data_IF_696899204571
#
_entry.id   IF_696899204571
#
_cell.length_a   1.000
_cell.length_b   1.000
_cell.length_c   1.000
_cell.angle_alpha   90.00
_cell.angle_beta   90.00
_cell.angle_gamma   90.00
#
_symmetry.space_group_name_H-M   'P 1'
#
loop_
_entity.id
_entity.type
_entity.pdbx_description
1 polymer ?
#
# COMPACT_ATOMS: atom_id res chain seq x y z
N UNK A 1 24.13 -34.02 -8.84
CA UNK A 1 22.84 -33.89 -10.01
C UNK A 1 22.55 -33.00 -10.04
N UNK A 2 22.50 -31.88 -10.87
CA UNK A 2 21.38 -30.91 -10.82
C UNK A 2 20.02 -30.76 -11.23
N UNK A 3 19.34 -30.69 -10.25
CA UNK A 3 17.36 -30.38 -10.52
C UNK A 3 17.02 -28.97 -10.27
N UNK A 4 16.95 -28.13 -11.98
CA UNK A 4 16.87 -26.70 -12.06
C UNK A 4 14.99 -26.55 -11.39
N UNK A 5 15.04 -26.17 -10.20
CA UNK A 5 13.67 -25.37 -9.92
C UNK A 5 13.43 -24.26 -10.71
N UNK A 6 12.71 -24.50 -11.22
CA UNK A 6 11.37 -22.99 -12.45
C UNK A 6 11.54 -22.22 -11.23
N UNK A 7 12.06 -21.01 -11.38
CA UNK A 7 11.59 -19.69 -10.51
C UNK A 7 10.23 -18.83 -11.22
N UNK A 8 9.14 -18.64 -10.83
CA UNK A 8 8.27 -18.36 -11.40
C UNK A 8 7.36 -16.65 -10.49
N UNK A 9 8.52 -15.92 -10.48
CA UNK A 9 7.58 -14.79 -10.82
C UNK A 9 6.42 -14.43 -11.55
N UNK A 10 4.79 -14.43 -11.30
CA UNK A 10 3.89 -14.12 -11.41
C UNK A 10 4.02 -13.09 -12.93
N UNK A 11 4.37 -13.39 -14.01
CA UNK A 11 4.26 -12.17 -14.77
C UNK A 11 2.62 -12.29 -15.17
N UNK A 12 2.52 -10.48 -14.92
CA UNK A 12 0.96 -10.54 -15.20
C UNK A 12 1.06 -9.27 -16.65
N UNK A 13 0.46 -9.29 -17.66
CA UNK A 13 0.68 -8.78 -19.39
C UNK A 13 -0.33 -7.53 -18.85
N UNK A 14 0.13 -6.83 -19.19
CA UNK A 14 -0.94 -5.17 -19.12
C UNK A 14 0.15 -4.48 -20.12
N UNK A 15 0.07 -4.11 -21.42
CA UNK A 15 0.27 -2.74 -22.06
C UNK A 15 1.93 -2.40 -22.22
N UNK A 16 2.88 -3.45 -22.83
CA UNK A 16 4.16 -3.55 -23.15
C UNK A 16 5.29 -3.67 -21.62
N UNK A 17 5.07 -3.24 -20.88
CA UNK A 17 5.75 -3.41 -19.24
C UNK A 17 5.12 -5.21 -18.59
N UNK A 18 5.94 -5.88 -17.74
CA UNK A 18 5.50 -6.63 -17.04
C UNK A 18 6.04 -6.28 -15.62
N UNK A 19 4.65 -6.74 -15.25
CA UNK A 19 4.69 -6.52 -13.56
C UNK A 19 5.27 -7.65 -12.85
N UNK A 20 6.33 -7.37 -12.40
CA UNK A 20 6.94 -8.36 -11.72
C UNK A 20 6.06 -8.44 -10.09
N UNK A 21 5.34 -9.68 -9.36
CA UNK A 21 4.66 -10.38 -8.37
C UNK A 21 5.48 -11.57 -8.09
N UNK A 22 5.95 -10.90 -6.11
CA UNK A 22 6.40 -11.76 -5.20
C UNK A 22 5.37 -12.35 -4.44
N UNK A 23 4.92 -13.60 -4.66
CA UNK A 23 4.29 -14.30 -3.86
C UNK A 23 4.45 -15.61 -2.58
N UNK A 24 5.83 -15.66 -2.86
CA UNK A 24 6.59 -17.29 -2.42
C UNK A 24 6.73 -16.40 -0.98
N UNK A 25 6.43 -16.79 0.25
CA UNK A 25 6.91 -16.05 1.62
C UNK A 25 8.45 -16.05 1.78
N UNK A 26 8.97 -16.76 1.42
CA UNK A 26 10.57 -16.93 1.54
C UNK A 26 10.90 -15.52 0.51
N UNK A 27 10.32 -15.86 -0.82
CA UNK A 27 11.00 -14.96 -1.70
C UNK A 27 10.40 -13.36 -1.57
N UNK A 28 9.31 -13.05 -0.92
CA UNK A 28 8.88 -12.08 -0.10
C UNK A 28 9.89 -11.59 1.08
N UNK A 29 9.92 -12.60 1.39
CA UNK A 29 11.20 -11.71 2.77
C UNK A 29 12.43 -11.31 2.36
N UNK A 30 12.80 -12.15 1.15
CA UNK A 30 14.14 -11.68 0.61
C UNK A 30 13.75 -10.31 0.38
N UNK A 31 13.10 -10.03 -0.77
CA UNK A 31 12.72 -9.08 -1.28
C UNK A 31 12.24 -7.57 -0.68
N UNK A 32 11.59 -7.94 0.78
CA UNK A 32 11.38 -6.29 1.63
C UNK A 32 13.30 -6.55 2.47
N UNK A 33 13.39 -7.12 2.21
CA UNK A 33 14.68 -7.38 3.66
C UNK A 33 16.06 -6.42 2.33
N UNK A 34 16.15 -6.51 0.75
CA UNK A 34 16.82 -6.05 -0.02
C UNK A 34 15.93 -4.50 -0.10
N UNK A 35 14.99 -4.01 0.57
CA UNK A 35 14.62 -2.99 0.67
C UNK A 35 14.63 -2.01 2.39
N UNK A 36 15.79 -2.73 2.76
CA UNK A 36 15.88 -2.23 4.33
C UNK A 36 14.92 -2.65 5.15
N UNK A 37 13.75 -3.07 5.08
CA UNK A 37 12.75 -3.42 6.21
C UNK A 37 12.98 -4.62 6.81
N UNK A 38 14.18 -5.02 6.82
CA UNK A 38 14.51 -6.10 8.28
C UNK A 38 15.93 -5.22 8.54
N UNK A 39 15.85 -4.30 9.64
CA UNK A 39 16.94 -3.79 10.09
C UNK A 39 17.71 -4.69 11.26
N UNK A 40 18.66 -4.22 11.10
CA UNK A 40 19.75 -5.12 11.99
C UNK A 40 19.01 -5.02 13.31
N UNK A 41 18.70 -6.40 14.33
CA UNK A 41 19.02 -6.43 15.66
C UNK A 41 17.08 -6.35 16.07
N UNK A 42 16.24 -6.20 14.91
CA UNK A 42 15.24 -6.12 14.52
C UNK A 42 14.27 -8.05 13.80
N UNK A 43 12.74 -7.59 14.50
CA UNK A 43 11.74 -8.92 13.92
C UNK A 43 12.54 -8.86 12.47
N UNK A 44 11.71 -9.78 11.48
CA UNK A 44 11.98 -10.25 10.03
C UNK A 44 11.01 -8.79 9.29
N UNK A 45 11.06 -8.83 8.19
CA UNK A 45 10.28 -7.26 7.67
C UNK A 45 8.71 -8.05 7.41
N UNK A 46 8.55 -8.75 7.29
CA UNK A 46 7.10 -9.28 7.45
C UNK A 46 6.63 -9.09 8.71
N UNK A 47 7.01 -9.27 9.68
CA UNK A 47 6.54 -9.18 11.06
C UNK A 47 6.62 -7.90 11.47
N UNK A 48 8.21 -6.97 11.20
CA UNK A 48 7.87 -5.78 11.50
C UNK A 48 6.40 -4.80 10.58
N UNK A 49 6.25 -5.23 9.51
CA UNK A 49 4.84 -4.52 9.39
C UNK A 49 3.53 -5.44 9.58
N UNK A 50 3.80 -6.38 9.47
CA UNK A 50 2.96 -6.98 10.48
C UNK A 50 2.38 -6.39 11.77
N UNK A 51 3.48 -6.51 12.45
CA UNK A 51 2.77 -6.12 13.92
C UNK A 51 2.52 -4.32 13.76
N UNK A 52 3.08 -3.25 12.53
CA UNK A 52 2.58 -2.07 12.69
C UNK A 52 0.80 -2.07 11.89
N UNK A 53 0.58 -3.14 11.52
CA UNK A 53 -0.63 -3.64 11.26
C UNK A 53 -1.55 -3.72 11.89
N UNK A 54 -1.01 -4.79 12.76
CA UNK A 54 -1.58 -5.25 13.77
C UNK A 54 -2.38 -3.67 15.20
N UNK A 55 -1.01 -3.42 15.62
CA UNK A 55 -1.51 -2.10 16.37
C UNK A 55 -2.16 -1.12 16.04
N UNK A 56 -2.20 -1.13 14.88
CA UNK A 56 -3.42 -0.18 13.85
C UNK A 56 -4.46 -0.48 13.95
N UNK A 57 -4.79 -1.79 13.52
CA UNK A 57 -6.56 -2.51 13.91
C UNK A 57 -6.75 -2.52 15.32
N UNK A 58 -5.93 -2.54 16.43
CA UNK A 58 -6.18 -2.95 17.81
C UNK A 58 -6.58 -1.22 18.07
N UNK A 59 -6.40 -0.12 17.55
CA UNK A 59 -6.48 0.99 17.72
C UNK A 59 -7.85 1.76 16.63
N UNK A 60 -8.09 0.95 15.41
CA UNK A 60 -9.11 1.27 14.59
C UNK A 60 -10.45 0.51 15.51
N UNK A 61 -10.32 -0.66 16.67
CA UNK A 61 -11.52 -1.21 16.75
C UNK A 61 -11.91 -0.37 18.46
N UNK A 62 -11.50 0.67 18.60
CA UNK A 62 -12.12 1.51 19.45
C UNK A 62 -13.34 2.45 18.52
N UNK A 63 -13.32 2.04 17.49
CA UNK A 63 -14.39 2.74 16.83
C UNK A 63 -15.76 2.01 17.11
N UNK A 64 -16.44 2.49 17.16
CA UNK A 64 -17.91 2.10 17.24
C UNK A 64 -18.79 3.18 16.07
N UNK A 65 -20.88 2.31 15.71
CA UNK A 65 -21.31 2.80 14.87
C UNK A 65 -21.67 4.37 15.29
N UNK A 66 -21.06 4.86 16.55
CA UNK A 66 -21.59 6.28 16.85
C UNK A 66 -20.78 6.98 16.17
N UNK A 67 -19.54 6.55 15.83
CA UNK A 67 -18.13 7.49 15.27
C UNK A 67 -18.69 7.71 13.84
N UNK A 68 -18.45 8.79 13.10
CA UNK A 68 -18.08 9.31 11.89
C UNK A 68 -17.88 8.30 10.52
N UNK A 69 -18.34 7.79 9.99
CA UNK A 69 -17.91 6.41 8.58
C UNK A 69 -16.70 6.59 8.28
N UNK A 70 -16.17 7.55 8.19
CA UNK A 70 -14.61 8.04 7.46
C UNK A 70 -13.46 7.28 8.78
N UNK A 71 -13.87 7.39 9.74
CA UNK A 71 -13.40 7.88 11.38
C UNK A 71 -12.64 6.30 11.09
N UNK A 72 -12.92 5.09 11.18
CA UNK A 72 -12.66 4.21 11.26
C UNK A 72 -10.93 4.33 10.51
N UNK A 73 -11.50 4.12 9.35
CA UNK A 73 -10.48 3.91 7.92
C UNK A 73 -9.32 5.36 8.40
N UNK A 74 -9.40 6.52 8.61
CA UNK A 74 -8.45 7.31 9.17
C UNK A 74 -7.55 7.26 10.59
N UNK A 75 -8.35 6.64 11.59
CA UNK A 75 -7.22 6.43 12.46
C UNK A 75 -6.34 4.76 11.61
N UNK A 76 -6.89 4.11 11.30
CA UNK A 76 -5.97 2.71 10.45
C UNK A 76 -4.95 3.31 9.88
N UNK A 77 -5.04 4.18 8.72
CA UNK A 77 -3.87 4.75 8.14
C UNK A 77 -3.56 5.38 8.94
N UNK A 78 -3.77 6.73 9.90
CA UNK A 78 -2.66 6.96 10.38
C UNK A 78 -1.72 6.67 11.40
N UNK A 79 -2.35 5.49 11.85
CA UNK A 79 -1.75 4.47 12.88
C UNK A 79 -0.79 3.32 12.16
N UNK A 80 -1.30 3.08 10.87
CA UNK A 80 -0.06 2.42 10.21
C UNK A 80 1.23 3.12 9.79
N UNK A 81 0.70 3.91 9.40
CA UNK A 81 2.29 5.44 9.38
C UNK A 81 2.87 5.76 10.17
N UNK A 82 2.39 6.00 11.29
CA UNK A 82 2.77 6.22 12.93
C UNK A 82 3.79 4.62 13.18
N UNK A 83 3.22 3.61 13.15
CA UNK A 83 3.86 2.63 13.95
C UNK A 83 5.13 1.90 13.28
N UNK A 84 4.91 1.88 11.14
CA UNK A 84 5.60 1.95 10.69
C UNK A 84 7.22 3.23 11.37
N UNK A 85 6.78 4.36 11.37
CA UNK A 85 7.72 5.38 11.55
C UNK A 85 8.39 5.14 13.58
N UNK A 86 7.22 4.83 14.22
CA UNK A 86 7.96 3.76 15.29
C UNK A 86 9.31 3.18 14.83
N UNK A 87 8.98 2.05 14.77
CA UNK A 87 9.31 0.71 13.78
C UNK A 87 10.99 0.84 13.22
N UNK A 88 10.69 2.33 12.20
CA UNK A 88 12.02 2.26 11.39
C UNK A 88 12.75 3.84 11.49
N UNK A 89 12.22 4.48 12.30
CA UNK A 89 12.96 5.59 12.52
C UNK A 89 14.55 5.31 13.63
N UNK A 90 14.52 4.29 14.47
CA UNK A 90 15.33 4.31 15.30
C UNK A 90 16.76 3.67 14.33
N UNK A 91 16.42 3.05 13.08
CA UNK A 91 17.17 2.47 12.12
C UNK A 91 17.58 3.89 11.16
N UNK A 92 17.43 4.62 11.45
CA UNK A 92 18.12 5.47 10.47
C UNK A 92 16.95 5.73 9.14
N UNK A 93 15.72 5.78 8.85
CA UNK A 93 15.09 6.18 8.33
C UNK A 93 14.37 7.48 8.85
N UNK A 94 13.58 8.39 7.73
CA UNK A 94 13.66 9.85 8.35
C UNK A 94 12.20 9.56 7.81
N UNK A 95 11.66 10.32 8.42
CA UNK A 95 9.39 10.72 8.19
C UNK A 95 9.60 12.19 7.55
N UNK A 96 8.97 12.22 6.45
CA UNK A 96 8.91 12.87 6.02
C UNK A 96 7.37 13.56 5.46
N UNK A 97 6.80 14.98 5.24
CA UNK A 97 5.13 14.92 4.80
C UNK A 97 5.21 15.84 3.80
N UNK A 98 5.99 15.54 2.82
CA UNK A 98 6.28 17.13 1.71
C UNK A 98 5.22 17.06 1.23
N UNK A 99 4.32 18.10 0.82
CA UNK A 99 3.04 18.37 0.26
C UNK A 99 1.97 17.61 1.22
N UNK A 100 2.11 17.13 2.14
CA UNK A 100 1.31 16.53 3.03
C UNK A 100 0.89 14.75 2.62
N UNK A 101 1.75 14.39 1.70
CA UNK A 101 2.02 13.08 1.55
C UNK A 101 2.93 12.32 2.91
N UNK A 102 2.70 11.84 3.66
CA UNK A 102 3.48 11.26 4.54
C UNK A 102 3.99 10.19 4.43
N UNK A 103 5.54 10.17 4.18
CA UNK A 103 6.12 9.11 3.57
C UNK A 103 7.43 8.90 5.06
N UNK A 104 8.12 7.39 4.61
CA UNK A 104 8.93 6.74 5.65
C UNK A 104 9.82 6.77 4.72
N UNK A 105 11.11 7.62 4.57
CA UNK A 105 12.41 7.72 3.50
C UNK A 105 12.90 6.63 4.06
N UNK A 106 13.74 5.70 2.88
CA UNK A 106 15.00 4.99 2.96
C UNK A 106 16.31 5.72 4.17
N UNK A 107 16.85 4.96 4.60
CA UNK A 107 18.32 5.60 4.80
C UNK A 107 19.36 6.16 4.24
N UNK A 108 19.04 4.89 2.47
CA UNK A 108 19.66 5.28 1.19
C UNK A 108 19.41 6.48 0.55
N UNK A 109 18.14 7.54 1.02
CA UNK A 109 17.73 7.99 0.39
C UNK A 109 17.05 7.75 -1.22
N UNK A 110 17.28 6.74 -1.68
CA UNK A 110 16.73 6.36 -2.96
C UNK A 110 15.33 5.86 -3.10
N UNK A 111 14.20 5.97 -2.11
CA UNK A 111 13.17 5.24 -1.99
C UNK A 111 12.44 5.88 -0.70
N UNK A 112 11.02 5.86 -1.16
CA UNK A 112 9.98 6.02 0.28
C UNK A 112 8.64 5.01 0.42
N UNK A 113 8.70 4.88 1.60
CA UNK A 113 6.77 4.45 1.40
C UNK A 113 6.00 5.17 1.92
N UNK A 114 4.70 5.22 1.67
CA UNK A 114 3.56 5.93 1.81
C UNK A 114 2.56 4.52 1.96
N UNK A 115 1.52 4.71 2.41
CA UNK A 115 0.11 4.12 2.99
C UNK A 115 -1.03 4.47 2.27
N UNK A 116 -1.67 3.49 1.78
CA UNK A 116 -2.97 3.42 1.04
C UNK A 116 -3.94 2.82 1.19
N UNK A 117 -5.76 2.80 1.16
CA UNK A 117 -6.47 1.70 0.89
C UNK A 117 -6.37 1.57 -0.06
N UNK A 118 -6.34 -0.38 -0.55
CA UNK A 118 -6.73 -0.24 -2.03
C UNK A 118 -8.07 -1.08 -2.14
N UNK A 119 -8.35 -1.93 -3.14
CA UNK A 119 -9.59 -2.14 -3.71
C UNK A 119 -9.75 -3.88 -3.67
N UNK A 120 -10.41 -4.64 -3.72
CA UNK A 120 -10.12 -5.82 -3.53
C UNK A 120 -9.53 -6.69 -4.03
N UNK A 121 -9.15 -6.17 -5.11
CA UNK A 121 -8.14 -7.34 -5.32
C UNK A 121 -6.59 -7.02 -5.28
N UNK A 122 -6.58 -5.87 -4.03
CA UNK A 122 -5.08 -5.88 -2.88
C UNK A 122 -4.85 -7.15 -2.56
N UNK A 123 -3.80 -7.84 -2.32
CA UNK A 123 -3.31 -8.86 -1.64
C UNK A 123 -3.19 -9.93 -2.53
N UNK A 124 -3.85 -9.97 -3.47
CA UNK A 124 -4.23 -11.54 -4.61
C UNK A 124 -2.94 -11.31 -5.92
N UNK A 125 -2.16 -12.24 -5.77
CA UNK A 125 -0.90 -11.65 -6.94
C UNK A 125 -1.71 -11.72 -8.11
N UNK A 126 -2.11 -12.92 -8.55
CA UNK A 126 -3.20 -13.03 -9.72
C UNK A 126 -3.79 -11.75 -10.37
N UNK A 127 -4.44 -10.51 -9.74
CA UNK A 127 -5.79 -9.79 -9.52
C UNK A 127 -4.91 -8.91 -9.79
N UNK A 128 -5.48 -7.11 -10.79
CA UNK A 128 -5.10 -5.99 -10.51
C UNK A 128 -5.35 -4.86 -9.83
N UNK A 129 -5.11 -5.00 -8.69
CA UNK A 129 -5.33 -3.45 -7.74
C UNK A 129 -5.27 -2.28 -7.72
N UNK A 130 -6.37 -1.44 -7.58
CA UNK A 130 -6.53 -0.02 -7.44
C UNK A 130 -6.49 0.45 -6.14
N UNK A 131 -5.39 1.85 -6.13
CA UNK A 131 -6.07 2.79 -4.62
C UNK A 131 -7.20 2.41 -4.39
N UNK A 132 -7.89 2.50 -3.48
CA UNK A 132 -10.05 2.62 -3.44
C UNK A 132 -10.16 3.77 -3.68
N UNK A 133 -9.60 4.91 -3.43
CA UNK A 133 -10.18 6.37 -3.73
C UNK A 133 -8.89 6.87 -4.89
N UNK A 134 -9.20 7.77 -5.73
CA UNK A 134 -8.65 8.54 -6.02
C UNK A 134 -7.35 9.53 -5.68
N UNK A 135 -6.60 9.86 -5.91
CA UNK A 135 -5.27 10.67 -5.32
C UNK A 135 -5.00 11.91 -5.67
N UNK A 136 -4.93 12.85 -5.29
CA UNK A 136 -4.37 14.03 -5.36
C UNK A 136 -3.49 14.02 -6.42
N UNK A 137 -3.16 15.96 -6.80
CA UNK A 137 -1.88 15.71 -7.82
C UNK A 137 -0.66 15.60 -6.73
N UNK A 138 -0.19 16.01 -6.15
CA UNK A 138 1.15 15.51 -5.03
C UNK A 138 1.05 14.20 -5.20
N UNK A 139 0.26 13.14 -4.78
CA UNK A 139 0.56 11.82 -5.08
C UNK A 139 0.71 11.63 -6.64
N UNK A 140 -0.09 12.01 -7.12
CA UNK A 140 -0.06 11.84 -9.20
C UNK A 140 1.43 11.91 -9.52
N UNK A 141 2.19 13.09 -8.97
CA UNK A 141 3.25 13.49 -9.40
C UNK A 141 4.71 12.77 -8.98
N UNK A 142 4.11 12.24 -7.94
CA UNK A 142 5.12 11.16 -7.05
C UNK A 142 4.89 9.55 -7.96
N UNK A 143 3.98 8.97 -8.20
CA UNK A 143 3.51 8.17 -9.64
C UNK A 143 4.22 8.72 -11.05
N UNK A 144 4.39 9.48 -11.01
CA UNK A 144 4.98 10.40 -12.28
C UNK A 144 6.21 10.40 -12.02
N UNK A 145 6.84 10.51 -10.96
CA UNK A 145 8.52 10.69 -10.76
C UNK A 145 9.16 9.01 -10.92
N UNK A 146 7.90 7.86 -10.46
CA UNK A 146 8.20 6.41 -10.42
C UNK A 146 8.73 5.98 -11.93
N UNK A 147 7.21 6.52 -12.80
CA UNK A 147 7.54 6.29 -13.88
C UNK A 147 8.85 6.77 -14.82
N UNK A 148 9.40 7.87 -14.69
CA UNK A 148 10.40 8.44 -15.00
C UNK A 148 11.72 7.99 -14.80
N UNK A 149 11.77 8.14 -13.44
CA UNK A 149 13.25 6.89 -13.00
C UNK A 149 13.22 5.65 -13.62
N UNK A 150 12.28 4.59 -13.77
CA UNK A 150 12.45 3.49 -14.67
C UNK A 150 12.58 3.70 -15.82
N UNK A 151 12.84 4.73 -16.04
CA UNK A 151 13.60 5.14 -17.84
C UNK A 151 14.77 5.35 -17.37
N UNK A 152 16.03 4.60 -18.25
CA UNK A 152 17.43 4.81 -18.18
C UNK A 152 17.75 5.67 -18.85
N UNK A 153 18.36 6.65 -18.27
CA UNK A 153 19.11 7.87 -19.00
C UNK A 153 18.20 9.34 -18.74
N UNK A 154 17.43 9.35 -18.29
CA UNK A 154 16.34 10.32 -17.68
C UNK A 154 16.97 11.40 -16.31
N UNK A 155 17.84 12.42 -16.34
CA UNK A 155 18.16 13.42 -15.06
C UNK A 155 16.58 14.48 -15.03
N UNK A 156 16.89 15.03 -13.69
CA UNK A 156 15.41 15.49 -13.26
C UNK A 156 16.33 17.00 -12.76
N UNK A 157 15.65 18.51 -13.32
CA UNK A 157 16.03 19.15 -12.72
C UNK A 157 15.62 19.82 -11.46
N UNK A 158 16.44 20.62 -10.59
CA UNK A 158 16.41 20.99 -9.44
C UNK A 158 15.22 22.58 -9.38
N UNK A 159 14.21 21.81 -8.32
CA UNK A 159 13.41 22.54 -8.21
C UNK A 159 13.80 22.37 -6.48
N UNK A 160 12.92 23.49 -5.59
CA UNK A 160 12.74 23.48 -4.34
C UNK A 160 12.47 21.84 -3.74
N UNK A 161 13.45 20.75 -3.44
CA UNK A 161 13.45 19.89 -3.55
C UNK A 161 12.98 19.61 -1.41
N UNK A 162 11.67 19.19 -1.03
CA UNK A 162 11.39 18.86 -0.06
C UNK A 162 12.08 17.33 -0.02
N UNK A 163 12.05 17.08 1.56
CA UNK A 163 12.83 15.47 1.84
C UNK A 163 11.79 14.24 1.74
N UNK A 164 12.44 13.70 0.60
CA UNK A 164 11.35 12.55 0.00
C UNK A 164 11.28 13.28 -1.50
N UNK A 165 11.19 14.15 -2.00
CA UNK A 165 10.75 14.46 -3.50
C UNK A 165 11.87 13.97 -4.49
N UNK A 166 11.54 13.75 -5.68
CA UNK A 166 12.43 13.18 -6.75
C UNK A 166 12.71 11.58 -6.60
N UNK A 167 12.67 11.17 -5.48
CA UNK A 167 12.21 9.61 -5.33
C UNK A 167 11.14 8.64 -5.66
N UNK A 168 11.65 7.36 -5.95
CA UNK A 168 10.34 6.35 -6.01
C UNK A 168 10.00 6.48 -4.49
N UNK A 169 8.32 6.17 -4.92
CA UNK A 169 7.12 5.85 -3.83
C UNK A 169 6.12 4.83 -3.98
N UNK A 170 7.04 3.77 -2.92
CA UNK A 170 6.21 2.55 -2.56
C UNK A 170 5.08 2.67 -1.32
N UNK A 171 4.18 2.22 -2.39
CA UNK A 171 2.75 2.06 -1.59
C UNK A 171 2.56 0.65 -0.59
N UNK A 172 2.22 0.65 0.73
CA UNK A 172 1.83 -0.06 1.38
C UNK A 172 0.25 -0.05 1.40
N UNK A 173 0.04 -1.22 0.41
CA UNK A 173 -1.90 -1.11 0.41
C UNK A 173 -2.01 -2.03 1.15
N UNK A 174 -3.19 -1.66 1.90
CA UNK A 174 -4.02 -2.40 2.81
C UNK A 174 -5.77 -2.88 2.10
N UNK A 175 -6.31 -3.83 2.33
CA UNK A 175 -7.84 -3.51 2.21
C UNK A 175 -8.45 -4.91 3.61
N UNK A 176 -9.09 -4.20 4.34
CA UNK A 176 -10.10 -4.79 5.18
C UNK A 176 -11.17 -5.93 4.59
N UNK A 177 -11.41 -7.19 4.83
CA UNK A 177 -12.47 -7.74 4.33
C UNK A 177 -12.90 -8.84 5.08
N UNK A 178 -14.55 -8.86 5.20
CA UNK A 178 -15.60 -9.01 6.38
C UNK A 178 -15.23 -10.75 6.11
N UNK A 179 -14.95 -11.71 7.14
CA UNK A 179 -15.19 -13.17 6.90
C UNK A 179 -16.13 -13.83 7.85
N UNK A 180 -16.61 -14.62 8.07
CA UNK A 180 -17.60 -15.46 8.89
C UNK A 180 -17.01 -15.55 10.41
N UNK A 181 -15.70 -15.39 10.55
CA UNK A 181 -15.44 -15.37 11.85
C UNK A 181 -14.89 -13.90 12.34
N UNK A 182 -14.55 -13.10 11.67
CA UNK A 182 -13.78 -11.36 11.99
C UNK A 182 -13.84 -10.67 10.89
N UNK A 183 -12.78 -9.96 10.31
CA UNK A 183 -12.20 -9.51 9.94
C UNK A 183 -10.59 -9.65 9.36
N UNK A 184 -10.24 -9.71 7.73
CA UNK A 184 -9.09 -10.48 7.54
C UNK A 184 -8.53 -9.11 7.15
N UNK A 185 -7.60 -8.67 7.30
CA UNK A 185 -6.58 -7.99 6.19
C UNK A 185 -5.82 -8.30 5.09
N UNK A 186 -5.69 -7.82 3.63
CA UNK A 186 -4.75 -8.08 3.02
C UNK A 186 -4.15 -7.04 2.74
N UNK A 187 -2.91 -6.90 2.20
CA UNK A 187 -2.10 -6.12 2.52
C UNK A 187 -0.97 -6.63 1.62
N UNK A 188 -0.31 -5.58 0.62
CA UNK A 188 0.70 -5.08 -0.30
C UNK A 188 1.65 -4.08 -0.57
N UNK A 189 3.27 -4.70 -0.37
CA UNK A 189 3.90 -3.35 -0.48
C UNK A 189 4.23 -3.16 -2.29
N UNK A 190 3.92 -2.11 -3.08
CA UNK A 190 3.88 -1.97 -4.28
C UNK A 190 3.99 -0.65 -4.99
N UNK A 191 4.94 -0.96 -5.89
CA UNK A 191 5.74 -0.07 -6.65
C UNK A 191 4.85 0.42 -7.79
N UNK A 192 4.23 1.98 -7.83
CA UNK A 192 3.60 2.31 -9.11
C UNK A 192 4.41 3.03 -10.14
N UNK A 193 3.64 2.69 -11.14
CA UNK A 193 4.26 3.09 -12.89
C UNK A 193 3.15 4.25 -13.16
N UNK A 194 1.65 4.03 -13.01
CA UNK A 194 1.13 4.31 -13.66
C UNK A 194 -0.22 4.62 -12.66
N UNK A 195 -1.14 5.41 -13.07
CA UNK A 195 -2.52 5.50 -12.65
C UNK A 195 -3.26 6.02 -14.10
N UNK A 196 -4.95 5.18 -13.72
CA UNK A 196 -5.59 5.29 -14.85
C UNK A 196 -6.36 6.97 -15.27
N UNK A 197 -7.37 7.12 -15.99
CA UNK A 197 -8.02 8.34 -16.11
C UNK A 197 -9.04 8.62 -14.70
N UNK A 198 -8.98 8.08 -13.88
CA UNK A 198 -10.31 8.38 -12.94
C UNK A 198 -9.04 8.75 -11.53
N UNK A 199 -7.76 8.79 -11.62
CA UNK A 199 -6.79 9.47 -11.10
C UNK A 199 -6.34 8.11 -9.61
N UNK A 200 -7.04 6.99 -9.75
CA UNK A 200 -6.60 6.06 -9.32
C UNK A 200 -5.40 5.00 -9.49
N UNK A 201 -4.39 4.76 -8.74
CA UNK A 201 -3.21 3.99 -9.05
C UNK A 201 -3.31 2.72 -9.30
N UNK A 202 -3.39 2.46 -10.47
CA UNK A 202 -3.83 0.99 -11.50
C UNK A 202 -2.62 0.14 -11.68
N UNK A 203 -1.73 1.11 -12.51
CA UNK A 203 -0.39 0.59 -12.79
C UNK A 203 0.74 0.05 -12.10
N UNK A 204 1.15 -0.94 -12.14
CA UNK A 204 1.79 -1.79 -10.90
C UNK A 204 3.38 -1.76 -11.92
N UNK A 205 4.31 -1.73 -11.46
CA UNK A 205 6.11 -2.01 -11.88
C UNK A 205 6.27 -3.53 -10.87
N UNK A 206 6.08 -3.11 -9.93
CA UNK A 206 6.61 -4.47 -8.91
C UNK A 206 5.45 -4.36 -7.43
N UNK A 207 5.25 -5.57 -7.21
CA UNK A 207 3.90 -6.01 -6.25
C UNK A 207 4.71 -6.90 -5.40
N UNK A 208 4.81 -6.75 -3.93
CA UNK A 208 5.30 -7.38 -2.91
C UNK A 208 3.98 -8.10 -2.04
N UNK A 209 3.12 -9.42 -2.29
CA UNK A 209 2.31 -9.81 -1.38
C UNK A 209 2.72 -10.02 -0.03
N UNK A 210 1.94 -9.47 0.99
CA UNK A 210 2.51 -9.98 2.55
C UNK A 210 0.91 -10.76 2.88
N UNK A 211 2.04 -11.77 3.47
CA UNK A 211 0.68 -12.65 4.26
C UNK A 211 -0.62 -12.13 5.06
N UNK A 212 -1.61 -12.39 4.67
CA UNK A 212 -2.89 -11.93 5.31
C UNK A 212 -3.44 -12.39 7.16
N UNK A 213 -3.21 -11.02 7.32
CA UNK A 213 -3.56 -11.02 8.98
C UNK A 213 -5.39 -11.68 9.16
N UNK A 214 -5.57 -12.33 9.90
CA UNK A 214 -6.82 -12.86 10.35
C UNK A 214 -7.20 -12.07 11.87
N UNK A 215 -7.83 -11.27 12.29
CA UNK A 215 -8.26 -10.49 13.34
C UNK A 215 -9.64 -11.33 13.86
N UNK A 216 -9.40 -12.96 14.31
CA UNK A 216 -11.01 -13.34 15.04
C UNK A 216 -11.32 -12.18 16.23
N UNK A 217 -12.97 -12.34 15.58
CA UNK A 217 -13.52 -11.01 16.07
C UNK A 217 -13.64 -10.75 17.61
N UNK A 218 -13.42 -9.24 17.97
CA UNK A 218 -14.30 -8.61 18.66
C UNK A 218 -14.91 -7.84 17.24
N UNK A 219 -16.32 -8.42 17.32
CA UNK A 219 -17.45 -7.47 16.17
C UNK A 219 -17.95 -6.62 17.38
N UNK A 220 -17.52 -5.24 17.41
CA UNK A 220 -19.05 -4.02 17.38
C UNK A 220 -19.47 -3.76 16.10
N UNK A 221 -20.61 -4.55 15.58
CA UNK A 221 -21.37 -4.37 14.46
C UNK A 221 -20.89 -4.22 13.39
N UNK A 222 -21.43 -4.75 12.57
CA UNK A 222 -22.40 -5.28 10.94
C UNK A 222 -21.68 -3.61 10.39
N UNK A 223 -20.76 -3.22 9.53
CA UNK A 223 -20.71 -2.56 8.97
C UNK A 223 -22.22 -2.20 7.99
N UNK A 224 -22.72 -1.11 8.11
CA UNK A 224 -24.01 -0.56 7.73
C UNK A 224 -23.30 -0.39 6.07
N UNK A 225 -24.30 -1.43 5.84
CA UNK A 225 -24.93 -0.99 3.99
C UNK A 225 -23.94 -0.01 3.72
N UNK A 226 -23.29 -0.32 2.72
CA UNK A 226 -22.33 0.59 1.34
C UNK A 226 -23.25 1.74 0.80
N UNK A 227 -23.39 2.50 1.35
CA UNK A 227 -24.91 3.65 0.25
C UNK A 227 -24.13 3.88 -1.06
N UNK A 228 -23.09 3.46 -1.30
CA UNK A 228 -22.58 3.41 -3.33
C UNK A 228 -22.97 2.15 -3.36
N UNK A 229 -23.96 1.20 -2.70
CA UNK A 229 -24.27 -0.03 -3.63
C UNK A 229 -25.66 0.69 -4.47
N UNK A 230 -25.43 2.05 -4.88
CA UNK A 230 -26.49 2.44 -5.57
C UNK A 230 -27.16 1.75 -6.50
N UNK A 231 -28.80 1.04 -6.15
CA UNK A 231 -28.85 1.39 -7.62
C UNK A 231 -29.41 2.63 -8.57
N UNK A 232 -29.09 2.03 -10.01
CA UNK A 232 -28.99 3.40 -10.50
C UNK A 232 -30.63 4.25 -11.01
N UNK A 233 -31.49 5.07 -10.06
CA UNK A 233 -32.79 5.80 -10.45
C UNK A 233 -32.71 6.79 -10.96
N UNK A 234 -33.58 6.30 -12.48
CA UNK A 234 -33.28 7.68 -13.03
C UNK A 234 -34.15 8.82 -12.85
N UNK A 235 -33.48 9.82 -12.45
CA UNK A 235 -34.60 10.66 -11.98
C UNK A 235 -35.13 11.63 -13.65
N UNK A 236 -36.44 11.34 -13.80
CA UNK A 236 -36.84 12.46 -15.11
C UNK A 236 -37.39 13.76 -14.25
N UNK A 237 -36.39 14.97 -14.74
CA UNK A 237 -37.26 16.41 -14.72
C UNK A 237 -38.36 16.61 -14.64
N UNK A 238 -39.61 16.13 -14.16
CA UNK A 238 -40.78 17.01 -14.36
C UNK A 238 -40.85 18.67 -14.76
N UNK A 239 -40.80 18.71 -16.31
CA UNK A 239 -41.73 20.33 -16.46
C UNK A 239 -42.79 21.12 -15.64
#
# INVERSE_FOLDING_TARGET
MRESIRKLAVIQRGGAKMTVVWTDVHEVEERLKKLGLSPEGTPSAVENIDTALQRAEAERNFCTGLDPISLPGNIFWGRTVRFLRETYLPHGWTAASPRNVPLLVAPSEEFAITVSSGSRETGFGALKPTTRYSKGTAVMGRVATNRQLLIPGVGFGEEDVEVGDGIPTWFLLYQHVSTKSGVRLHAELSLPEGAGEHGKIDVWNERIILPEIDFDGFTPFEDAIDPNSGFDIPVERLG
#
